data_IF_650626156647
#
_entry.id   IF_650626156647
#
_cell.length_a   1.000
_cell.length_b   1.000
_cell.length_c   1.000
_cell.angle_alpha   90.00
_cell.angle_beta   90.00
_cell.angle_gamma   90.00
#
_symmetry.space_group_name_H-M   'P 1'
#
loop_
_entity.id
_entity.type
_entity.pdbx_description
1 polymer ?
#
# COMPACT_ATOMS: atom_id res chain seq x y z
N UNK A 1 -14.10 -28.46 9.05
CA UNK A 1 -13.91 -27.12 8.94
C UNK A 1 -12.28 -27.11 8.52
N UNK A 2 -12.27 -26.62 7.53
CA UNK A 2 -10.80 -26.49 7.16
C UNK A 2 -10.61 -24.90 7.52
N UNK A 3 -9.88 -24.48 7.90
CA UNK A 3 -9.72 -22.78 7.78
C UNK A 3 -8.88 -22.66 6.56
N UNK A 4 -9.35 -21.71 5.52
CA UNK A 4 -9.12 -21.08 4.69
C UNK A 4 -7.69 -20.35 4.85
N UNK A 5 -6.28 -21.20 4.96
CA UNK A 5 -5.03 -20.51 5.72
C UNK A 5 -4.64 -20.00 3.94
N UNK A 6 -5.72 -18.66 3.42
CA UNK A 6 -5.22 -17.98 2.57
C UNK A 6 -4.31 -17.38 2.66
N UNK A 7 -3.46 -17.43 2.38
CA UNK A 7 -1.79 -17.17 2.12
C UNK A 7 -2.01 -15.27 1.60
N UNK A 8 -1.39 -15.25 3.20
CA UNK A 8 -1.51 -13.73 3.54
C UNK A 8 -0.20 -12.97 2.39
N UNK A 9 -0.80 -12.24 1.18
CA UNK A 9 0.66 -11.92 0.60
C UNK A 9 1.16 -10.52 0.83
N UNK A 10 2.02 -10.32 0.73
CA UNK A 10 3.33 -9.05 0.79
C UNK A 10 2.72 -8.42 -0.23
N UNK A 11 2.51 -7.13 -0.34
CA UNK A 11 1.99 -6.48 -1.49
C UNK A 11 2.28 -5.14 -1.04
N UNK A 12 2.94 -4.11 -2.39
CA UNK A 12 3.44 -2.68 -2.16
C UNK A 12 2.31 -1.53 -3.14
N UNK A 13 2.22 -0.54 -1.93
CA UNK A 13 1.84 0.35 -2.10
C UNK A 13 2.62 1.34 -2.45
N UNK A 14 2.62 2.38 -3.31
CA UNK A 14 3.61 3.41 -4.12
C UNK A 14 2.74 4.71 -4.31
N UNK A 15 2.48 5.64 -3.21
CA UNK A 15 1.37 6.76 -2.96
C UNK A 15 2.83 8.17 -3.40
N UNK A 16 2.46 9.03 -3.96
CA UNK A 16 2.81 9.78 -4.64
C UNK A 16 2.29 11.40 -4.35
N UNK A 17 2.09 12.42 -3.18
CA UNK A 17 2.02 13.53 -3.26
C UNK A 17 2.82 14.70 -4.06
N UNK A 18 1.76 15.48 -5.03
CA UNK A 18 2.52 16.25 -5.35
C UNK A 18 2.12 17.67 -4.81
N UNK A 19 2.92 18.59 -5.02
CA UNK A 19 2.51 19.95 -4.10
C UNK A 19 1.99 20.03 -3.11
N UNK A 20 2.48 19.22 -1.77
CA UNK A 20 1.94 20.00 -0.96
C UNK A 20 2.64 21.52 -0.76
N UNK A 21 1.51 21.50 0.09
CA UNK A 21 1.93 22.76 0.96
C UNK A 21 3.18 22.96 1.86
N UNK A 22 4.16 24.05 2.20
CA UNK A 22 4.60 24.21 3.05
C UNK A 22 5.08 23.98 4.28
N UNK A 23 3.69 23.51 4.70
CA UNK A 23 3.04 22.87 5.73
C UNK A 23 2.38 21.82 5.51
N UNK A 24 1.84 20.36 5.80
CA UNK A 24 0.94 19.68 5.44
C UNK A 24 0.88 18.58 6.40
N UNK A 25 -0.65 18.52 6.99
CA UNK A 25 -0.82 17.22 7.65
C UNK A 25 -1.34 15.86 6.77
N UNK A 26 -0.57 14.87 6.69
CA UNK A 26 -1.42 13.70 5.65
C UNK A 26 -1.22 12.77 6.45
N UNK A 27 -2.90 11.93 5.96
CA UNK A 27 -3.54 11.40 6.81
C UNK A 27 -3.88 10.15 6.12
N UNK A 28 -3.54 8.84 6.28
CA UNK A 28 -4.17 7.50 5.77
C UNK A 28 -4.64 6.82 6.46
N UNK A 29 -6.01 6.37 6.30
CA UNK A 29 -7.34 5.66 6.96
C UNK A 29 -7.52 4.15 5.97
N UNK A 30 -7.14 3.25 6.25
CA UNK A 30 -7.25 2.01 5.69
C UNK A 30 -8.80 1.11 6.48
N UNK A 31 -9.44 0.71 5.38
CA UNK A 31 -10.66 0.26 6.27
C UNK A 31 -10.39 -1.41 6.70
N UNK A 32 -11.66 -1.37 7.28
CA UNK A 32 -11.68 -3.09 8.26
C UNK A 32 -12.35 -3.74 7.03
N UNK A 33 -11.85 -5.13 6.29
CA UNK A 33 -12.21 -5.87 5.97
C UNK A 33 -13.01 -6.84 6.26
N UNK A 34 -13.98 -7.83 6.21
CA UNK A 34 -14.10 -9.13 6.45
C UNK A 34 -13.35 -10.25 6.40
N UNK A 35 -13.09 -10.67 7.34
CA UNK A 35 -11.42 -11.54 6.85
C UNK A 35 -10.07 -11.01 6.48
N UNK A 36 -10.30 -9.56 6.37
CA UNK A 36 -8.90 -9.11 6.71
C UNK A 36 -8.35 -9.17 8.20
N UNK A 37 -8.32 -9.85 8.97
CA UNK A 37 -6.87 -9.37 10.40
C UNK A 37 -5.87 -8.51 9.04
N UNK A 38 -6.07 -7.08 8.93
CA UNK A 38 -4.39 -6.78 8.51
C UNK A 38 -3.94 -6.88 9.84
N UNK A 39 -3.16 -7.93 10.02
CA UNK A 39 -1.88 -8.76 11.22
C UNK A 39 -1.11 -7.50 10.64
N UNK A 40 -1.23 -6.38 11.00
CA UNK A 40 -0.17 -5.40 11.37
C UNK A 40 0.69 -6.06 12.75
N UNK A 41 0.77 -7.81 12.36
CA UNK A 41 1.35 -8.48 13.30
C UNK A 41 2.18 -9.38 13.27
N UNK A 42 3.33 -9.40 13.86
CA UNK A 42 4.62 -10.38 13.07
C UNK A 42 5.17 -9.69 12.29
N UNK A 43 5.22 -8.71 11.59
CA UNK A 43 6.37 -8.05 10.37
C UNK A 43 6.76 -6.92 10.74
N UNK A 44 7.23 -6.23 11.22
CA UNK A 44 7.97 -4.85 11.26
C UNK A 44 6.95 -4.04 10.20
N UNK A 45 5.61 -3.02 9.82
CA UNK A 45 5.52 -2.61 9.02
C UNK A 45 6.21 -1.55 8.53
N UNK A 46 6.98 -1.88 7.39
CA UNK A 46 8.10 -1.16 6.96
C UNK A 46 7.81 0.00 6.11
N UNK A 47 7.66 1.13 6.64
CA UNK A 47 7.11 2.55 5.87
C UNK A 47 8.61 3.16 4.92
N UNK A 48 8.99 3.36 4.45
CA UNK A 48 9.90 3.92 3.71
C UNK A 48 9.35 5.43 2.85
N UNK A 49 9.37 6.71 3.53
CA UNK A 49 8.95 7.90 2.94
C UNK A 49 10.43 8.32 2.22
N UNK A 50 10.63 8.63 1.72
CA UNK A 50 11.34 8.75 0.36
C UNK A 50 10.98 10.54 0.29
N UNK A 51 12.21 11.30 -0.19
CA UNK A 51 11.76 12.86 -0.79
C UNK A 51 13.18 12.94 -1.65
N UNK A 52 12.30 13.88 -2.84
CA UNK A 52 13.23 14.18 -4.09
C UNK A 52 13.47 15.60 -3.93
N UNK A 53 14.86 15.67 -3.35
CA UNK A 53 15.09 17.15 -3.23
C UNK A 53 15.52 17.73 -4.54
N UNK A 54 14.84 18.96 -5.27
CA UNK A 54 15.34 20.08 -5.98
C UNK A 54 16.40 21.06 -5.35
N UNK A 55 15.73 21.30 -3.42
CA UNK A 55 16.55 22.77 -2.96
C UNK A 55 15.52 22.56 -1.85
N UNK A 56 16.35 22.89 -0.79
CA UNK A 56 15.19 22.74 0.94
C UNK A 56 15.50 21.84 1.51
N UNK A 57 15.52 22.22 2.79
CA UNK A 57 15.23 21.22 4.20
C UNK A 57 13.90 20.89 4.24
N UNK A 58 13.31 19.40 4.33
CA UNK A 58 12.71 18.68 4.91
C UNK A 58 12.15 18.43 5.88
N UNK A 59 11.56 18.57 7.12
CA UNK A 59 11.27 18.17 8.53
C UNK A 59 9.90 17.25 8.43
N UNK A 60 10.29 15.94 9.23
CA UNK A 60 8.65 15.51 9.87
C UNK A 60 8.93 16.03 11.14
N UNK A 61 7.49 16.87 11.61
CA UNK A 61 6.95 17.44 12.58
C UNK A 61 6.58 16.49 13.64
N UNK A 62 5.54 15.52 12.92
CA UNK A 62 4.76 13.94 13.89
C UNK A 62 4.89 12.96 13.02
N UNK A 63 5.01 11.89 13.69
CA UNK A 63 4.60 10.84 12.49
C UNK A 63 3.97 9.92 13.89
N UNK A 64 3.12 9.52 13.53
CA UNK A 64 2.10 8.04 14.25
C UNK A 64 1.51 7.10 13.21
N UNK A 65 2.07 5.84 13.42
CA UNK A 65 1.31 4.51 13.04
C UNK A 65 1.18 4.01 14.05
N UNK A 66 -0.43 3.22 13.89
CA UNK A 66 -1.58 2.53 14.17
C UNK A 66 -1.34 1.30 13.31
N UNK A 67 -2.27 0.32 13.62
CA UNK A 67 -2.85 -0.82 12.68
C UNK A 67 -3.87 -0.36 11.21
N UNK A 68 -4.17 0.65 11.32
CA UNK A 68 -4.93 0.63 9.99
C UNK A 68 -4.67 2.35 10.06
N UNK A 69 -3.84 3.27 10.61
CA UNK A 69 -3.40 4.84 10.02
C UNK A 69 -2.14 4.87 9.94
N UNK A 70 -1.69 5.85 9.08
CA UNK A 70 -0.19 6.35 8.89
C UNK A 70 -1.01 8.03 9.12
N UNK A 71 -0.11 8.44 9.74
CA UNK A 71 -0.28 9.77 10.04
C UNK A 71 1.26 11.02 10.18
N UNK A 72 1.23 11.96 9.52
CA UNK A 72 2.82 12.19 9.43
C UNK A 72 1.92 13.76 9.18
N UNK A 73 3.29 14.71 9.44
CA UNK A 73 3.47 16.34 9.25
C UNK A 73 4.97 16.31 9.29
N UNK A 74 4.78 17.70 7.77
CA UNK A 74 5.97 17.43 6.89
C UNK A 74 5.79 19.65 7.45
N UNK A 75 6.93 19.63 7.12
CA UNK A 75 7.33 21.04 6.96
C UNK A 75 8.86 21.01 6.15
N UNK A 76 8.69 22.07 4.96
CA UNK A 76 9.24 22.14 3.65
C UNK A 76 9.23 21.23 2.89
N UNK A 77 8.05 20.98 2.57
CA UNK A 77 7.51 19.36 1.64
C UNK A 77 8.04 19.89 0.23
N UNK A 78 8.95 18.69 -0.58
CA UNK A 78 9.43 18.68 -1.84
C UNK A 78 8.18 18.63 -2.73
N UNK A 79 8.22 19.10 -4.16
CA UNK A 79 7.48 19.04 -4.88
C UNK A 79 6.62 17.85 -5.58
N UNK A 80 6.97 16.92 -4.96
CA UNK A 80 7.27 15.14 -5.30
C UNK A 80 8.04 14.76 -3.76
N UNK A 81 6.33 14.20 -3.19
CA UNK A 81 6.88 13.30 -1.85
C UNK A 81 6.42 11.70 -1.65
N UNK A 82 7.48 11.11 -2.33
CA UNK A 82 6.82 9.78 -2.39
C UNK A 82 6.96 9.03 -1.48
N UNK A 83 5.82 7.71 -0.97
CA UNK A 83 5.35 7.04 0.06
C UNK A 83 5.16 5.56 -0.41
N UNK A 84 5.99 4.89 0.39
CA UNK A 84 6.02 3.30 0.11
C UNK A 84 5.37 2.88 1.13
N UNK A 85 4.36 1.95 1.08
CA UNK A 85 3.57 1.14 2.35
C UNK A 85 3.63 -0.30 1.86
N UNK A 86 4.04 -1.19 2.72
CA UNK A 86 4.15 -2.68 2.35
C UNK A 86 2.89 -2.84 3.57
N UNK A 87 1.98 -3.51 2.77
CA UNK A 87 1.02 -4.47 3.55
C UNK A 87 1.08 -5.69 3.20
N UNK A 88 -0.12 -6.31 4.16
CA UNK A 88 -0.37 -8.36 4.00
C UNK A 88 -1.59 -8.02 4.30
N UNK A 89 -2.42 -8.62 3.38
CA UNK A 89 -3.52 -8.99 3.07
C UNK A 89 -4.27 -10.18 2.15
N UNK A 90 -4.81 -10.61 2.57
CA UNK A 90 -5.39 -12.00 1.74
C UNK A 90 -6.51 -10.80 0.45
N UNK A 91 -7.09 -9.79 1.23
CA UNK A 91 -7.42 -9.37 -0.07
C UNK A 91 -7.55 -9.21 -1.03
N UNK A 92 -8.78 -9.27 -2.32
CA UNK A 92 -8.23 -8.54 -3.89
C UNK A 92 -8.12 -7.46 -3.65
N UNK A 93 -8.73 -6.48 -3.06
CA UNK A 93 -8.52 -5.05 -2.72
C UNK A 93 -7.76 -3.99 -1.41
N UNK A 94 -7.83 -3.32 -1.97
CA UNK A 94 -7.00 -2.48 -0.77
C UNK A 94 -7.50 -1.05 -0.88
N UNK A 95 -8.98 -0.79 0.28
CA UNK A 95 -9.38 0.36 0.27
C UNK A 95 -8.94 1.35 1.15
N UNK A 96 -9.48 2.62 1.81
CA UNK A 96 -8.50 3.62 2.71
C UNK A 96 -9.60 5.16 2.27
N UNK A 97 -9.34 5.96 3.10
CA UNK A 97 -9.07 7.55 3.22
C UNK A 97 -8.11 8.28 3.18
N UNK A 98 -7.76 9.08 2.02
CA UNK A 98 -6.83 10.10 2.32
C UNK A 98 -7.59 11.63 2.96
N UNK A 99 -6.30 12.22 3.52
CA UNK A 99 -6.67 13.17 4.22
C UNK A 99 -5.22 14.07 3.73
N UNK A 100 -5.51 14.87 2.85
CA UNK A 100 -4.43 15.82 2.50
C UNK A 100 -5.23 17.12 2.29
N UNK A 101 -4.23 18.33 2.34
CA UNK A 101 -4.71 19.86 1.42
C UNK A 101 -5.46 19.58 0.52
N UNK A 102 -6.89 20.27 0.24
CA UNK A 102 -7.55 20.26 -1.01
C UNK A 102 -7.00 20.65 -2.38
N UNK A 103 -5.91 20.92 -2.70
CA UNK A 103 -5.21 20.79 -3.79
C UNK A 103 -4.16 20.29 -4.32
N UNK A 104 -3.70 19.08 -3.24
CA UNK A 104 -2.85 18.17 -3.43
C UNK A 104 -3.26 17.17 -4.44
N UNK A 105 -2.51 17.34 -5.61
CA UNK A 105 -2.63 15.68 -6.35
C UNK A 105 -2.27 14.66 -5.39
N UNK A 106 -2.84 13.54 -5.33
CA UNK A 106 -2.32 12.22 -5.15
C UNK A 106 -2.16 11.09 -6.35
N UNK A 107 -1.26 10.15 -5.98
CA UNK A 107 -1.47 8.81 -6.99
C UNK A 107 -0.97 7.88 -6.09
N UNK A 108 -2.21 6.96 -6.03
CA UNK A 108 -1.65 5.62 -5.49
C UNK A 108 -1.50 4.57 -6.50
N UNK A 109 -0.43 3.66 -6.89
CA UNK A 109 -0.52 2.76 -7.24
C UNK A 109 -0.37 1.38 -6.04
N UNK A 110 -1.09 0.23 -7.21
CA UNK A 110 -0.40 -0.93 -6.59
C UNK A 110 0.03 -1.66 -8.08
N UNK A 111 0.53 -2.95 -7.56
CA UNK A 111 0.85 -3.64 -9.19
C UNK A 111 0.16 -3.97 -9.98
N UNK A 112 -0.85 -3.65 -9.55
CA UNK A 112 -2.42 -3.86 -10.75
C UNK A 112 -2.54 -2.59 -11.51
N UNK A 113 -2.66 -1.58 -10.16
CA UNK A 113 -3.39 -0.35 -11.39
C UNK A 113 -2.80 0.45 -10.52
N UNK A 114 -2.80 2.04 -10.88
CA UNK A 114 -2.94 3.33 -10.63
C UNK A 114 -4.09 4.12 -11.01
N UNK A 115 -4.52 4.75 -9.39
CA UNK A 115 -5.28 5.77 -9.88
C UNK A 115 -4.59 7.19 -9.18
N UNK A 116 -5.58 8.24 -9.34
CA UNK A 116 -5.30 9.73 -9.70
C UNK A 116 -6.55 10.43 -9.53
N UNK A 117 -5.93 11.14 -7.99
CA UNK A 117 -7.46 12.49 -7.65
C UNK A 117 -6.53 13.55 -6.85
N UNK A 118 -7.08 14.60 -6.00
CA UNK A 118 -7.06 16.04 -5.72
C UNK A 118 -7.95 16.03 -4.96
N UNK A 119 -6.83 16.36 -3.92
CA UNK A 119 -7.30 16.55 -2.33
C UNK A 119 -8.01 15.61 -1.26
N UNK A 120 -8.64 15.62 -0.50
CA UNK A 120 -9.36 14.79 0.39
C UNK A 120 -10.15 13.35 -0.58
N UNK A 121 -10.11 12.21 0.08
CA UNK A 121 -10.70 10.66 -1.02
C UNK A 121 -10.97 10.06 -0.64
N UNK A 122 -11.93 9.14 -0.41
CA UNK A 122 -11.82 7.21 -0.92
C UNK A 122 -11.32 7.09 -1.56
N UNK A 123 -10.91 5.46 -1.62
CA UNK A 123 -9.98 5.16 -2.94
C UNK A 123 -9.71 3.60 -2.39
N UNK A 124 -9.69 3.11 -4.03
CA UNK A 124 -9.89 1.43 -3.70
C UNK A 124 -8.50 1.17 -4.95
N UNK A 125 -7.75 0.34 -4.73
CA UNK A 125 -7.11 -0.29 -5.95
C UNK A 125 -7.23 -2.16 -5.92
N UNK A 126 -7.08 -2.57 -6.83
CA UNK A 126 -6.76 -4.38 -6.92
C UNK A 126 -5.28 -4.47 -6.25
N UNK A 127 -5.22 -5.95 -5.83
CA UNK A 127 -4.07 -6.81 -5.42
C UNK A 127 -3.74 -7.57 -6.56
N UNK A 128 -2.20 -7.90 -6.70
CA UNK A 128 -2.70 -9.18 -7.95
C UNK A 128 -2.33 -10.09 -6.50
N UNK A 129 -3.19 -10.91 -6.72
CA UNK A 129 -3.29 -12.47 -5.85
C UNK A 129 -1.67 -13.40 -6.66
N UNK A 130 -1.16 -13.89 -6.05
CA UNK A 130 0.26 -14.46 -6.56
C UNK A 130 -0.96 -15.87 -6.67
N UNK A 131 -1.39 -16.52 -8.07
CA UNK A 131 -1.58 -17.43 -8.54
C UNK A 131 -0.79 -18.46 -7.94
N UNK A 132 -1.23 -19.18 -6.91
CA UNK A 132 -0.17 -20.50 -6.56
C UNK A 132 -0.25 -20.91 -8.09
N UNK A 133 1.30 -21.82 -8.89
CA UNK A 133 1.43 -22.32 -9.88
C UNK A 133 1.09 -23.72 -9.53
N UNK A 134 0.22 -24.13 -9.68
CA UNK A 134 -0.20 -25.85 -9.68
C UNK A 134 1.05 -26.30 -10.24
N UNK A 135 1.34 -27.05 -9.15
CA UNK A 135 2.48 -28.07 -10.12
C UNK A 135 2.21 -28.83 -11.31
N UNK A 136 3.29 -28.98 -12.28
CA UNK A 136 2.77 -29.35 -13.33
C UNK A 136 2.60 -30.92 -13.19
N UNK A 137 0.81 -31.58 -13.32
CA UNK A 137 0.24 -32.58 -13.44
C UNK A 137 1.39 -33.64 -14.47
N UNK A 138 2.09 -34.26 -13.52
CA UNK A 138 2.79 -35.48 -13.99
C UNK A 138 2.36 -36.59 -14.46
N UNK A 139 2.08 -35.99 -15.85
CA UNK A 139 1.42 -37.07 -16.92
C UNK A 139 2.40 -38.62 -16.38
N UNK A 140 1.74 -39.67 -15.99
CA UNK A 140 2.24 -41.09 -16.19
C UNK A 140 2.77 -41.62 -17.16
N UNK A 141 4.54 -41.58 -17.21
CA UNK A 141 5.14 -41.98 -18.58
C UNK A 141 4.13 -43.15 -18.71
N UNK A 142 4.32 -43.61 -20.29
CA UNK A 142 3.85 -44.88 -20.68
C UNK A 142 4.56 -46.24 -20.48
N UNK A 143 4.17 -47.11 -20.28
CA UNK A 143 5.04 -48.06 -19.70
C UNK A 143 5.35 -48.83 -21.48
N UNK A 144 6.67 -49.03 -20.83
CA UNK A 144 7.66 -49.80 -22.30
C UNK A 144 7.16 -50.94 -22.90
N UNK A 145 6.78 -50.71 -24.41
CA UNK A 145 6.30 -51.91 -24.86
C UNK A 145 7.93 -52.92 -24.83
N UNK A 146 6.72 -54.28 -24.79
CA UNK A 146 7.33 -55.26 -24.88
C UNK A 146 8.54 -56.03 -25.64
#
# INVERSE_FOLDING_TARGET
MAADDGALLRQTLEITFHDLPASATVRLDFAPEAGAELLIAASVPTIRLGASFGGGQMGIQSLSLTPRRLQFEVSGAPSRLPLIVSIHSAAAFVHGWLQVPGGVQTTIASAAERIRFVGPSYWVVPLIQAVRAEPPVSRPAAPPAA
#
